data_IF_593594764421
#
_entry.id   IF_593594764421
#
_cell.length_a   1.000
_cell.length_b   1.000
_cell.length_c   1.000
_cell.angle_alpha   90.00
_cell.angle_beta   90.00
_cell.angle_gamma   90.00
#
_symmetry.space_group_name_H-M   'P 1'
#
loop_
_entity.id
_entity.type
_entity.pdbx_description
1 polymer ?
#
# COMPACT_ATOMS: atom_id res chain seq x y z
N UNK A 1 11.28 13.40 0.99
CA UNK A 1 12.87 13.26 1.63
C UNK A 1 12.46 11.43 2.45
N UNK A 2 13.84 10.99 1.86
CA UNK A 2 14.13 9.56 2.31
C UNK A 2 14.47 9.17 3.49
N UNK A 3 14.49 8.27 4.07
CA UNK A 3 15.07 6.99 4.89
C UNK A 3 16.10 7.54 5.22
N UNK A 4 16.15 7.54 6.86
CA UNK A 4 17.95 7.65 7.42
C UNK A 4 18.21 6.67 7.84
N UNK A 5 19.39 6.92 7.35
CA UNK A 5 20.48 5.65 7.52
C UNK A 5 20.91 5.54 9.06
N UNK A 6 20.91 4.37 9.79
CA UNK A 6 21.35 4.76 11.48
C UNK A 6 22.58 3.75 11.20
N UNK A 7 23.68 4.60 12.18
CA UNK A 7 24.44 3.69 12.81
C UNK A 7 24.19 2.36 13.97
N UNK A 8 25.37 1.62 14.65
CA UNK A 8 24.32 0.84 15.08
C UNK A 8 24.21 1.15 16.69
N UNK A 9 24.70 2.36 16.75
CA UNK A 9 24.30 2.96 18.40
C UNK A 9 22.59 3.46 18.23
N UNK A 10 22.54 4.46 16.26
CA UNK A 10 21.62 5.02 16.57
C UNK A 10 20.76 3.88 15.88
N UNK A 11 20.21 2.89 15.84
CA UNK A 11 19.66 1.79 15.45
C UNK A 11 19.00 1.66 16.53
N UNK A 12 19.79 1.48 17.50
CA UNK A 12 19.54 0.53 18.87
C UNK A 12 18.83 1.90 19.75
N UNK A 13 19.03 2.95 19.44
CA UNK A 13 18.08 4.26 20.35
C UNK A 13 16.82 4.42 19.44
N UNK A 14 16.89 4.41 18.10
CA UNK A 14 15.49 4.09 17.45
C UNK A 14 14.72 2.68 17.61
N UNK A 15 15.27 2.01 17.73
CA UNK A 15 13.87 0.53 18.40
C UNK A 15 13.53 0.73 19.62
N UNK A 16 14.51 1.70 20.80
CA UNK A 16 14.26 1.67 21.77
C UNK A 16 12.97 2.71 21.99
N UNK A 17 13.15 4.14 21.23
CA UNK A 17 11.95 5.03 21.15
C UNK A 17 10.99 4.68 20.45
N UNK A 18 10.96 3.48 19.08
CA UNK A 18 9.74 3.45 18.61
C UNK A 18 8.62 2.37 19.28
N UNK A 19 9.23 1.63 20.08
CA UNK A 19 8.35 0.84 21.00
C UNK A 19 7.78 1.79 22.49
N UNK A 20 8.49 2.67 22.42
CA UNK A 20 7.95 3.78 23.63
C UNK A 20 6.92 4.64 22.88
N UNK A 21 7.17 5.30 21.91
CA UNK A 21 6.32 5.86 21.27
C UNK A 21 5.29 5.55 20.52
N UNK A 22 4.95 4.27 20.62
CA UNK A 22 3.54 3.51 19.99
C UNK A 22 2.43 4.01 20.96
N UNK A 23 1.44 4.12 20.27
CA UNK A 23 0.38 4.31 20.85
C UNK A 23 -0.56 3.49 20.00
N UNK A 24 -0.37 2.55 19.28
CA UNK A 24 -1.55 1.47 18.97
C UNK A 24 -1.53 0.03 18.45
N UNK A 25 0.01 0.32 17.68
CA UNK A 25 0.57 -1.15 17.58
C UNK A 25 1.92 -1.25 17.78
N UNK A 26 2.45 -2.28 17.49
CA UNK A 26 4.02 -2.75 17.14
C UNK A 26 4.09 -4.06 16.58
N UNK A 27 5.11 -4.45 15.47
CA UNK A 27 4.91 -5.16 14.68
C UNK A 27 6.39 -5.46 14.40
N UNK A 28 6.99 -6.36 15.02
CA UNK A 28 8.54 -6.70 14.86
C UNK A 28 8.75 -8.33 14.32
N UNK A 29 9.20 -8.25 13.45
CA UNK A 29 9.82 -9.80 12.79
C UNK A 29 11.52 -9.95 13.22
N UNK A 30 11.96 -10.60 13.94
CA UNK A 30 13.39 -11.41 14.26
C UNK A 30 13.30 -13.03 13.67
N UNK A 31 14.38 -13.41 13.04
CA UNK A 31 14.69 -14.84 12.49
C UNK A 31 15.21 -15.09 13.71
N UNK A 32 15.22 -14.87 14.48
CA UNK A 32 15.80 -15.71 16.42
C UNK A 32 14.96 -14.67 17.31
N UNK A 33 13.75 -15.20 18.04
CA UNK A 33 13.28 -14.75 18.87
C UNK A 33 13.87 -14.68 20.21
N UNK A 34 14.94 -14.31 20.55
CA UNK A 34 15.38 -13.56 21.73
C UNK A 34 15.50 -11.90 22.05
N UNK A 35 14.91 -11.96 23.04
CA UNK A 35 14.83 -10.32 23.30
C UNK A 35 15.82 -10.02 24.44
N UNK A 36 16.20 -8.70 24.24
CA UNK A 36 17.25 -8.17 25.46
C UNK A 36 16.24 -8.26 26.27
N UNK A 37 16.34 -8.09 27.52
CA UNK A 37 15.83 -7.43 28.95
C UNK A 37 14.95 -6.38 28.77
N UNK A 38 15.44 -5.60 28.24
CA UNK A 38 14.91 -3.81 28.13
C UNK A 38 13.57 -3.64 27.26
N UNK A 39 13.83 -4.38 26.17
CA UNK A 39 12.78 -4.61 25.19
C UNK A 39 11.41 -5.56 26.16
N UNK A 40 11.79 -6.63 27.07
CA UNK A 40 10.62 -7.41 27.43
C UNK A 40 9.86 -6.55 28.40
N UNK A 41 10.90 -5.34 29.25
CA UNK A 41 10.44 -4.57 30.14
C UNK A 41 9.49 -3.68 29.19
N UNK A 42 9.73 -3.04 27.92
CA UNK A 42 8.97 -2.16 27.41
C UNK A 42 7.79 -2.52 26.62
N UNK A 43 7.84 -3.60 26.10
CA UNK A 43 6.70 -4.59 25.51
C UNK A 43 5.55 -4.68 26.53
N UNK A 44 6.32 -4.92 28.17
CA UNK A 44 5.27 -5.03 29.22
C UNK A 44 4.11 -3.46 29.69
N UNK A 45 5.23 -2.78 28.95
CA UNK A 45 4.56 -1.51 28.95
C UNK A 45 3.82 -0.80 28.37
N UNK A 46 3.93 -1.40 27.32
CA UNK A 46 2.90 -0.82 25.84
C UNK A 46 1.99 -1.81 25.34
N UNK A 47 2.15 -2.85 26.19
CA UNK A 47 0.68 -3.83 26.61
C UNK A 47 -0.06 -3.31 27.64
N UNK A 48 0.56 -2.76 28.95
CA UNK A 48 -0.72 -2.00 30.07
C UNK A 48 -1.46 -0.76 29.12
N UNK A 49 -0.46 0.14 28.19
CA UNK A 49 -1.23 0.81 27.24
C UNK A 49 -2.09 0.34 26.81
N UNK A 50 -2.14 -0.95 26.46
CA UNK A 50 -3.24 -1.37 25.42
C UNK A 50 -2.63 -1.16 24.01
N UNK A 51 -1.59 -1.58 23.77
CA UNK A 51 -1.20 -1.28 22.37
C UNK A 51 -0.57 -2.67 21.90
N UNK A 52 -1.26 -3.00 20.45
CA UNK A 52 -1.55 -4.02 20.32
C UNK A 52 0.34 -4.46 19.69
N UNK A 53 0.63 -5.62 20.04
CA UNK A 53 1.99 -6.11 19.72
C UNK A 53 1.93 -7.51 18.87
N UNK A 54 2.58 -7.40 17.93
CA UNK A 54 2.69 -8.66 16.83
C UNK A 54 4.05 -8.97 16.73
N UNK A 55 4.35 -10.15 16.71
CA UNK A 55 5.90 -10.38 17.21
C UNK A 55 5.98 -11.77 16.02
N UNK A 56 6.95 -11.55 15.14
CA UNK A 56 6.86 -12.75 13.83
C UNK A 56 8.29 -13.05 13.67
N UNK A 57 8.64 -14.73 14.28
CA UNK A 57 9.87 -15.46 13.96
C UNK A 57 10.21 -16.41 13.09
N UNK A 58 11.45 -16.73 12.57
CA UNK A 58 11.71 -17.52 11.58
C UNK A 58 12.39 -19.11 12.40
N UNK A 59 12.87 -19.44 11.31
CA UNK A 59 14.46 -20.83 11.30
C UNK A 59 13.66 -22.05 11.97
N UNK A 60 13.22 -21.53 13.20
CA UNK A 60 12.74 -22.82 14.22
C UNK A 60 11.41 -22.56 14.62
N UNK A 61 10.84 -23.34 14.87
CA UNK A 61 9.03 -23.31 14.78
C UNK A 61 9.31 -23.62 16.80
N UNK A 62 10.01 -24.08 17.01
CA UNK A 62 10.17 -24.36 19.04
C UNK A 62 10.98 -23.63 19.67
N UNK A 63 11.21 -22.46 19.02
CA UNK A 63 11.40 -21.06 19.99
C UNK A 63 11.04 -20.59 21.01
N UNK A 64 9.57 -20.44 20.98
CA UNK A 64 8.82 -20.20 22.41
C UNK A 64 8.79 -20.72 23.29
N UNK A 65 9.23 -22.55 23.37
CA UNK A 65 9.55 -23.70 23.89
C UNK A 65 10.28 -22.99 25.37
N UNK A 66 9.73 -23.19 26.46
CA UNK A 66 10.39 -22.67 27.73
C UNK A 66 10.77 -21.01 28.56
N UNK A 67 10.47 -20.60 26.83
CA UNK A 67 10.26 -19.10 27.86
C UNK A 67 8.96 -18.95 28.26
N UNK A 68 8.94 -17.97 29.05
CA UNK A 68 7.81 -17.38 30.11
C UNK A 68 7.41 -16.17 29.59
N UNK A 69 8.28 -15.42 29.71
CA UNK A 69 8.17 -13.69 29.32
C UNK A 69 7.03 -13.90 28.84
N UNK A 70 6.46 -14.15 27.68
CA UNK A 70 5.24 -13.77 26.65
C UNK A 70 4.05 -14.01 27.40
N UNK A 71 3.84 -15.21 28.47
CA UNK A 71 2.74 -15.94 28.65
C UNK A 71 1.55 -14.63 29.34
N UNK A 72 1.96 -13.33 30.23
CA UNK A 72 1.17 -12.49 30.77
C UNK A 72 0.57 -11.74 30.20
N UNK A 73 0.79 -11.56 28.63
CA UNK A 73 1.05 -10.22 27.87
C UNK A 73 -0.64 -10.42 27.33
N UNK A 74 -1.39 -9.27 27.21
CA UNK A 74 -2.62 -9.76 26.85
C UNK A 74 -2.81 -9.56 25.57
N UNK A 75 -2.01 -8.42 25.01
CA UNK A 75 -2.22 -8.04 23.84
C UNK A 75 -1.01 -7.51 23.08
N UNK A 76 -0.15 -9.55 23.21
CA UNK A 76 0.86 -10.09 22.21
C UNK A 76 -0.06 -10.92 21.48
N UNK A 77 0.35 -10.95 20.49
CA UNK A 77 0.20 -12.14 19.26
C UNK A 77 1.89 -12.39 18.78
N UNK A 78 2.24 -13.73 18.70
CA UNK A 78 3.38 -14.37 18.31
C UNK A 78 3.27 -15.30 17.31
N UNK A 79 3.76 -15.32 16.06
CA UNK A 79 3.76 -16.03 14.54
C UNK A 79 4.82 -16.28 14.08
N UNK A 80 4.89 -17.79 13.71
CA UNK A 80 5.97 -18.23 13.02
C UNK A 80 5.96 -18.57 11.90
N UNK A 81 7.12 -18.13 10.52
CA UNK A 81 6.83 -17.91 9.61
C UNK A 81 8.31 -18.62 9.12
N UNK A 82 8.50 -19.92 8.47
CA UNK A 82 9.50 -20.64 8.19
C UNK A 82 10.78 -20.22 7.73
N UNK A 83 10.85 -19.49 6.51
CA UNK A 83 11.50 -18.74 5.85
C UNK A 83 11.77 -16.87 5.96
N UNK A 84 11.27 -16.65 7.22
CA UNK A 84 11.93 -15.31 7.32
C UNK A 84 13.13 -15.38 7.84
N UNK A 85 13.90 -14.32 7.32
CA UNK A 85 15.04 -14.07 7.70
C UNK A 85 15.49 -12.33 7.78
N UNK A 86 14.78 -11.54 8.20
CA UNK A 86 14.18 -10.23 8.23
C UNK A 86 14.25 -9.40 9.72
N UNK A 87 15.11 -8.66 10.22
CA UNK A 87 14.94 -7.97 11.38
C UNK A 87 14.45 -6.54 10.29
N UNK A 88 12.66 -6.26 10.77
CA UNK A 88 11.91 -5.21 11.10
C UNK A 88 11.11 -5.20 12.14
N UNK A 89 11.11 -3.82 12.22
CA UNK A 89 10.76 -3.04 13.54
C UNK A 89 9.53 -2.02 13.34
N UNK A 90 8.75 -2.11 13.23
CA UNK A 90 7.60 -1.15 13.27
C UNK A 90 6.39 -0.58 14.29
N UNK A 91 6.29 0.45 14.25
CA UNK A 91 5.08 0.96 15.00
C UNK A 91 3.82 1.65 14.39
N UNK A 92 2.96 2.42 14.37
CA UNK A 92 1.94 2.92 13.52
C UNK A 92 2.83 4.35 12.55
N UNK A 93 3.63 5.01 13.15
CA UNK A 93 4.58 6.18 13.08
C UNK A 93 5.94 5.70 11.90
N UNK A 94 6.38 4.92 12.10
CA UNK A 94 8.08 4.19 11.42
C UNK A 94 8.38 2.75 11.54
N UNK A 95 8.91 2.53 10.54
CA UNK A 95 9.36 1.89 10.44
C UNK A 95 11.31 1.55 10.13
N UNK A 96 11.85 0.47 10.93
CA UNK A 96 12.99 0.01 10.74
C UNK A 96 13.67 -1.08 10.41
N UNK A 97 14.65 -1.24 9.46
CA UNK A 97 14.80 -2.23 8.40
C UNK A 97 16.57 -2.47 9.02
N UNK A 98 17.20 -3.22 9.99
CA UNK A 98 18.44 -3.56 9.81
C UNK A 98 19.07 -4.73 10.12
N UNK A 99 20.47 -4.95 10.49
CA UNK A 99 20.99 -6.08 10.33
C UNK A 99 20.46 -6.58 12.47
N UNK A 100 20.37 -5.44 13.37
CA UNK A 100 20.52 -5.63 14.38
C UNK A 100 19.69 -6.94 15.17
N UNK A 101 20.14 -7.58 15.70
CA UNK A 101 19.01 -8.37 16.32
C UNK A 101 18.08 -7.73 17.99
N UNK A 102 17.34 -8.11 18.15
CA UNK A 102 16.73 -7.46 19.77
C UNK A 102 16.96 -7.96 21.09
N UNK A 103 18.21 -9.63 20.93
CA UNK A 103 18.98 -9.55 21.36
C UNK A 103 19.77 -8.71 21.65
N UNK A 104 20.73 -8.05 20.49
CA UNK A 104 22.11 -7.48 20.64
C UNK A 104 22.14 -5.52 20.88
N UNK A 105 20.83 -5.34 21.22
CA UNK A 105 20.51 -4.03 21.88
C UNK A 105 21.12 -3.24 23.10
N UNK A 106 22.25 -2.68 22.41
CA UNK A 106 23.30 -2.02 23.13
C UNK A 106 24.54 -1.66 22.29
N UNK A 107 24.35 -1.76 21.07
CA UNK A 107 25.83 -0.99 20.31
C UNK A 107 27.28 -0.93 20.34
N UNK A 108 27.36 -1.94 21.23
CA UNK A 108 28.65 -2.11 21.55
C UNK A 108 29.35 -3.69 21.09
N UNK A 109 28.72 -4.66 20.76
CA UNK A 109 29.16 -5.79 20.24
C UNK A 109 29.29 -5.82 19.08
N UNK A 110 28.29 -5.39 18.24
CA UNK A 110 28.48 -5.43 16.70
C UNK A 110 28.32 -3.97 15.43
N UNK A 111 28.99 -3.92 14.65
CA UNK A 111 28.63 -3.09 13.52
C UNK A 111 27.79 -3.02 12.77
N UNK A 112 26.59 -3.02 13.35
CA UNK A 112 25.24 -3.11 12.71
C UNK A 112 24.67 -1.57 12.11
N UNK A 113 23.84 -1.86 10.75
CA UNK A 113 23.09 -0.66 10.52
C UNK A 113 21.87 -1.11 10.04
N UNK A 114 21.38 0.33 9.81
CA UNK A 114 20.08 0.44 9.98
C UNK A 114 19.38 1.57 8.81
N UNK A 115 18.17 1.41 8.87
CA UNK A 115 17.45 2.29 7.79
C UNK A 115 15.98 2.66 8.25
N UNK A 116 16.00 3.94 8.70
CA UNK A 116 14.65 4.40 9.65
C UNK A 116 13.71 5.02 8.03
N UNK A 117 12.28 4.40 8.40
CA UNK A 117 11.60 5.37 7.29
C UNK A 117 10.84 5.39 8.28
N UNK A 118 10.15 6.57 8.30
CA UNK A 118 9.14 7.50 8.87
C UNK A 118 8.07 7.70 8.15
N UNK A 119 6.93 7.11 8.48
CA UNK A 119 5.41 7.20 7.69
C UNK A 119 5.75 9.29 6.88
N UNK A 120 5.48 9.51 8.49
CA UNK A 120 5.69 10.92 7.65
C UNK A 120 6.81 11.59 6.86
N UNK A 121 7.89 11.29 6.59
CA UNK A 121 9.17 11.95 5.73
C UNK A 121 8.93 10.83 4.89
N UNK A 122 8.92 9.37 4.34
CA UNK A 122 8.64 9.15 3.41
C UNK A 122 7.84 7.53 3.71
N UNK A 123 6.92 8.37 2.90
CA UNK A 123 4.75 7.84 3.15
C UNK A 123 5.45 6.37 2.06
N UNK A 124 5.53 6.10 0.46
CA UNK A 124 5.84 5.72 -0.34
C UNK A 124 6.79 4.11 0.03
N UNK A 125 7.76 4.16 0.73
CA UNK A 125 8.38 2.97 1.66
C UNK A 125 7.89 2.67 2.67
N UNK A 126 7.01 3.66 3.25
CA UNK A 126 6.14 3.04 4.06
C UNK A 126 4.95 2.01 4.46
N UNK A 127 4.01 3.00 3.12
CA UNK A 127 3.00 1.49 2.76
C UNK A 127 3.56 0.44 1.93
N UNK A 128 4.63 0.40 1.35
CA UNK A 128 5.58 -0.40 0.43
C UNK A 128 6.06 -1.60 1.79
N UNK A 129 6.50 -1.36 2.66
CA UNK A 129 6.77 -2.14 3.81
C UNK A 129 5.84 -3.24 4.83
N UNK A 130 4.45 -1.78 4.76
CA UNK A 130 3.80 -2.35 5.09
C UNK A 130 3.22 -3.52 4.91
N UNK A 131 2.70 -3.14 2.96
CA UNK A 131 2.46 -4.47 2.15
C UNK A 131 3.29 -5.69 2.87
N UNK A 132 4.34 -5.70 2.40
CA UNK A 132 5.40 -6.73 2.56
C UNK A 132 5.34 -7.94 4.00
N UNK A 133 4.80 -7.12 4.74
CA UNK A 133 4.90 -7.47 6.13
C UNK A 133 3.78 -7.89 6.29
N UNK A 134 2.42 -7.29 6.14
CA UNK A 134 1.81 -7.87 6.23
C UNK A 134 1.06 -9.87 5.10
N UNK A 135 1.52 -9.88 4.21
CA UNK A 135 2.30 -10.63 3.45
C UNK A 135 2.64 -11.66 4.21
N UNK A 136 3.64 -11.45 4.55
CA UNK A 136 4.54 -12.21 5.52
C UNK A 136 3.30 -12.82 6.71
N UNK A 137 2.69 -11.74 7.39
CA UNK A 137 2.08 -12.39 8.99
C UNK A 137 1.08 -12.87 8.28
N UNK A 138 0.06 -12.91 7.09
CA UNK A 138 -0.90 -13.67 6.46
C UNK A 138 -0.69 -15.49 6.38
N UNK A 139 0.81 -15.46 5.93
CA UNK A 139 1.35 -16.44 5.48
C UNK A 139 2.30 -17.32 6.83
N UNK A 140 1.72 -16.51 7.77
CA UNK A 140 2.39 -17.48 9.16
C UNK A 140 1.71 -17.97 10.50
N UNK A 141 1.84 -18.73 10.71
CA UNK A 141 1.49 -19.83 11.78
C UNK A 141 1.20 -19.07 12.88
N UNK A 142 0.23 -18.76 13.31
CA UNK A 142 0.09 -18.51 15.40
C UNK A 142 0.39 -19.52 16.05
N UNK A 143 1.68 -18.96 16.94
CA UNK A 143 1.31 -20.16 17.94
C UNK A 143 1.52 -19.62 19.57
N UNK A 144 0.83 -18.03 19.40
CA UNK A 144 0.52 -17.21 20.98
C UNK A 144 -0.03 -16.41 20.44
N UNK A 145 -1.44 -16.37 21.10
CA UNK A 145 -2.06 -15.21 21.09
C UNK A 145 -2.64 -14.67 22.43
N UNK A 146 -2.14 -13.34 23.14
CA UNK A 146 -2.81 -13.13 24.45
C UNK A 146 -4.38 -12.65 24.50
N UNK A 147 -4.86 -12.84 25.94
CA UNK A 147 -6.46 -13.15 25.91
C UNK A 147 -7.36 -11.65 25.59
N UNK A 148 -6.25 -10.63 25.24
CA UNK A 148 -6.98 -9.48 24.75
C UNK A 148 -6.68 -9.03 23.00
N UNK A 149 -6.42 -9.74 22.75
CA UNK A 149 -5.20 -9.67 21.34
C UNK A 149 -6.69 -9.37 20.06
N UNK A 150 -6.94 -8.43 19.94
CA UNK A 150 -7.97 -8.33 18.90
C UNK A 150 -7.39 -8.74 17.42
N UNK A 151 -7.78 -9.82 16.74
CA UNK A 151 -7.11 -9.55 15.37
C UNK A 151 -8.24 -8.89 15.01
N UNK A 152 -7.82 -7.89 14.31
CA UNK A 152 -8.15 -6.71 13.51
C UNK A 152 -9.36 -7.49 12.11
N UNK A 153 -10.24 -7.89 12.10
CA UNK A 153 -11.41 -8.72 11.11
C UNK A 153 -11.25 -7.68 10.21
N UNK A 154 -10.79 -6.62 9.83
CA UNK A 154 -10.16 -5.55 8.69
C UNK A 154 -8.18 -5.88 8.82
N UNK A 155 -8.44 -7.39 8.53
CA UNK A 155 -6.84 -7.16 7.57
C UNK A 155 -7.18 -7.10 6.63
N UNK A 156 -6.62 -5.25 6.47
CA UNK A 156 -6.86 -4.66 5.42
C UNK A 156 -5.60 -5.43 4.20
N UNK A 157 -6.45 -6.41 3.24
CA UNK A 157 -5.57 -7.50 2.59
C UNK A 157 -5.01 -6.42 1.79
N UNK A 158 -4.01 -5.85 1.00
CA UNK A 158 -3.42 -4.98 -0.19
C UNK A 158 -4.35 -5.11 -1.41
N UNK A 159 -3.81 -6.67 -1.29
CA UNK A 159 -5.16 -7.20 -2.88
C UNK A 159 -6.41 -6.82 -2.72
N UNK A 160 -7.37 -6.92 -1.30
CA UNK A 160 -8.35 -6.02 -0.45
C UNK A 160 -8.30 -4.66 -1.15
N UNK A 161 -7.32 -3.76 -0.97
CA UNK A 161 -7.32 -2.54 -0.70
C UNK A 161 -7.39 -2.10 -2.02
N UNK A 162 -6.49 -2.85 -3.32
CA UNK A 162 -5.99 -2.39 -4.73
C UNK A 162 -7.13 -2.94 -5.24
N UNK A 163 -8.35 -3.86 -5.15
CA UNK A 163 -9.21 -4.30 -5.47
C UNK A 163 -10.57 -3.12 -5.06
N UNK A 164 -10.38 -3.06 -4.03
CA UNK A 164 -11.21 -1.85 -3.53
C UNK A 164 -11.27 -0.14 -3.92
N UNK A 165 -9.64 -0.09 -4.70
CA UNK A 165 -9.53 1.16 -4.83
C UNK A 165 -10.76 1.81 -6.06
N UNK A 166 -11.66 2.95 -5.53
CA UNK A 166 -12.37 3.57 -6.35
C UNK A 166 -11.88 4.63 -7.06
N UNK A 167 -11.80 5.16 -8.28
CA UNK A 167 -11.62 6.24 -8.83
C UNK A 167 -11.22 7.57 -7.71
N UNK A 168 -12.35 7.56 -6.75
CA UNK A 168 -12.98 9.00 -6.06
C UNK A 168 -12.41 8.94 -4.68
N UNK A 169 -13.67 8.25 -3.97
CA UNK A 169 -13.63 7.91 -2.39
C UNK A 169 -12.26 7.45 -1.87
N UNK A 170 -10.92 7.22 -2.18
CA UNK A 170 -9.69 6.99 -1.59
C UNK A 170 -9.26 8.07 -1.17
N UNK A 171 -9.69 9.12 -1.81
CA UNK A 171 -9.35 10.52 -2.08
C UNK A 171 -9.67 11.73 -0.96
N UNK A 172 -11.35 10.85 -0.38
CA UNK A 172 -12.25 11.73 0.28
C UNK A 172 -13.07 12.63 -0.64
N UNK A 173 -13.38 12.75 -1.45
CA UNK A 173 -13.32 13.31 -2.41
C UNK A 173 -15.26 13.54 -3.01
N UNK A 174 -16.02 12.72 -2.08
CA UNK A 174 -16.92 12.00 -2.68
C UNK A 174 -18.14 12.72 -1.83
N UNK A 175 -18.95 13.75 -2.90
CA UNK A 175 -19.84 14.42 -2.62
C UNK A 175 -19.78 16.06 -2.49
N UNK A 176 -18.21 16.05 -3.35
CA UNK A 176 -17.56 17.53 -3.40
C UNK A 176 -17.67 18.31 -4.70
N UNK A 177 -18.58 19.39 -4.63
CA UNK A 177 -18.74 20.28 -5.50
C UNK A 177 -17.16 20.61 -6.35
N UNK A 178 -17.07 20.55 -8.07
CA UNK A 178 -16.07 21.05 -8.37
C UNK A 178 -15.81 22.43 -8.58
N UNK A 179 -14.51 23.14 -8.70
CA UNK A 179 -14.29 24.77 -8.87
C UNK A 179 -13.86 24.31 -9.95
N UNK A 180 -13.85 25.14 -10.54
CA UNK A 180 -13.06 25.59 -12.05
C UNK A 180 -12.50 23.95 -12.82
N UNK A 181 -13.02 23.10 -12.56
CA UNK A 181 -12.65 21.92 -13.01
C UNK A 181 -11.78 21.08 -12.06
N UNK A 182 -11.13 21.73 -11.05
CA UNK A 182 -10.68 20.93 -9.91
C UNK A 182 -11.86 20.71 -8.51
N UNK A 183 -11.12 19.71 -8.00
CA UNK A 183 -11.64 19.33 -6.77
C UNK A 183 -10.59 20.28 -5.27
N UNK A 184 -11.07 20.96 -4.62
CA UNK A 184 -10.69 21.42 -3.42
C UNK A 184 -10.54 20.54 -2.14
N UNK A 185 -9.83 20.43 -1.94
CA UNK A 185 -9.32 19.59 -0.35
C UNK A 185 -9.16 20.40 0.23
N UNK A 186 -9.17 19.30 2.09
CA UNK A 186 -9.49 19.44 3.33
C UNK A 186 -8.18 20.46 3.35
N UNK A 187 -7.77 22.06 3.89
CA UNK A 187 -7.04 22.88 4.42
C UNK A 187 -6.58 21.76 5.70
N UNK A 188 -5.01 22.36 5.77
CA UNK A 188 -4.31 21.51 6.79
C UNK A 188 -3.94 20.15 6.92
N UNK A 189 -4.10 19.56 5.67
CA UNK A 189 -3.20 17.97 5.81
C UNK A 189 -2.21 18.01 4.68
N UNK A 190 -1.35 17.24 5.11
CA UNK A 190 0.25 16.96 4.88
C UNK A 190 0.17 16.74 3.70
N UNK A 191 -0.44 15.71 3.50
CA UNK A 191 -1.00 15.37 2.09
C UNK A 191 -2.21 15.45 0.92
N UNK A 192 -2.14 16.20 -0.04
CA UNK A 192 -3.39 16.64 -0.38
C UNK A 192 -3.87 16.07 -1.57
N UNK A 193 -4.83 15.55 -1.58
CA UNK A 193 -5.64 14.76 -3.06
C UNK A 193 -5.56 15.98 -4.40
N UNK A 194 -4.94 15.85 -5.45
CA UNK A 194 -5.48 16.88 -6.48
C UNK A 194 -5.90 16.03 -7.98
N UNK A 195 -7.09 16.45 -8.45
CA UNK A 195 -7.56 16.10 -10.00
C UNK A 195 -8.07 17.11 -10.45
N UNK A 196 -7.81 16.69 -11.44
CA UNK A 196 -8.24 17.84 -12.47
C UNK A 196 -9.16 17.24 -13.74
N UNK A 197 -10.03 17.73 -14.38
CA UNK A 197 -10.94 17.08 -15.15
C UNK A 197 -11.29 17.86 -16.46
N UNK A 198 -11.38 17.03 -17.80
CA UNK A 198 -11.72 17.53 -18.54
C UNK A 198 -13.51 18.36 -19.10
N UNK A 199 -13.81 19.06 -19.31
CA UNK A 199 -14.76 19.69 -19.88
C UNK A 199 -16.01 18.76 -19.75
N UNK A 200 -15.98 17.60 -20.30
CA UNK A 200 -16.40 16.52 -20.34
C UNK A 200 -16.58 15.32 -19.01
N UNK A 201 -16.39 15.97 -17.91
CA UNK A 201 -16.41 15.54 -16.29
C UNK A 201 -15.18 14.16 -16.80
N UNK A 202 -14.82 13.85 -17.41
CA UNK A 202 -13.73 12.51 -17.24
C UNK A 202 -12.01 13.28 -16.91
N UNK A 203 -11.70 12.47 -16.28
CA UNK A 203 -10.51 12.77 -15.39
C UNK A 203 -9.57 12.95 -16.62
N UNK A 204 -8.42 14.10 -16.07
CA UNK A 204 -7.41 14.70 -16.90
C UNK A 204 -6.14 14.51 -16.02
N UNK A 205 -5.85 14.38 -14.69
CA UNK A 205 -4.97 13.62 -13.98
C UNK A 205 -5.44 13.92 -12.78
N UNK A 206 -5.03 12.89 -12.01
CA UNK A 206 -5.54 12.59 -10.56
C UNK A 206 -3.23 12.12 -10.28
N UNK A 207 -3.38 12.44 -8.79
CA UNK A 207 -2.11 12.56 -7.84
C UNK A 207 -2.59 13.54 -6.22
N UNK A 208 -1.31 13.15 -5.79
CA UNK A 208 -1.33 13.99 -4.55
C UNK A 208 -0.36 14.57 -4.30
N UNK A 209 -0.49 15.87 -3.48
CA UNK A 209 0.66 16.99 -3.59
C UNK A 209 0.68 16.53 -1.73
N UNK A 210 2.46 16.69 -1.52
CA UNK A 210 2.86 16.47 -0.29
C UNK A 210 2.96 18.33 -0.29
N UNK A 211 2.61 18.72 0.95
CA UNK A 211 3.11 19.86 1.49
C UNK A 211 3.07 21.13 0.05
N UNK A 212 1.62 21.00 -0.79
CA UNK A 212 1.54 21.91 -2.05
C UNK A 212 2.30 21.64 -2.91
N UNK A 213 3.68 20.62 -3.00
CA UNK A 213 4.20 19.91 -4.31
C UNK A 213 3.84 19.10 -4.74
N UNK A 214 3.78 18.31 -5.99
CA UNK A 214 3.79 16.95 -6.31
C UNK A 214 4.41 16.33 -5.77
N UNK A 215 3.91 15.12 -5.22
CA UNK A 215 4.11 13.81 -4.35
C UNK A 215 3.73 12.85 -4.88
N UNK A 216 4.28 11.10 -4.92
CA UNK A 216 4.41 9.89 -5.70
C UNK A 216 3.66 9.75 -7.04
N UNK A 217 2.81 8.89 -6.95
CA UNK A 217 2.38 8.94 -8.93
C UNK A 217 1.44 9.75 -9.06
N UNK A 218 1.55 10.54 -10.14
CA UNK A 218 0.47 11.16 -11.49
C UNK A 218 0.32 10.56 -11.89
N UNK A 219 -1.06 10.10 -12.79
CA UNK A 219 -1.92 9.64 -13.31
C UNK A 219 -2.10 10.76 -14.44
N UNK A 220 -1.39 10.71 -15.38
CA UNK A 220 -2.22 11.56 -16.75
C UNK A 220 -3.20 10.88 -17.53
N UNK A 221 -4.17 11.63 -17.90
CA UNK A 221 -5.08 10.47 -19.19
C UNK A 221 -5.47 11.31 -20.42
N UNK A 222 -5.58 10.76 -21.48
CA UNK A 222 -5.18 10.91 -22.97
C UNK A 222 -7.59 11.88 -22.48
N UNK A 223 -7.46 12.33 -23.71
CA UNK A 223 -8.92 12.66 -23.29
C UNK A 223 -10.14 12.09 -24.35
N UNK A 224 -9.54 10.96 -24.77
CA UNK A 224 -10.60 9.46 -25.05
C UNK A 224 -10.33 8.66 -23.52
N UNK A 225 -9.67 8.72 -22.77
CA UNK A 225 -10.30 8.53 -21.39
C UNK A 225 -8.84 7.51 -20.73
N UNK A 226 -7.99 7.15 -21.38
CA UNK A 226 -7.05 6.15 -21.05
C UNK A 226 -5.82 6.65 -20.55
N UNK A 227 -4.95 5.79 -19.72
CA UNK A 227 -3.82 6.54 -19.04
C UNK A 227 -3.00 6.94 -19.85
N UNK A 228 -2.00 8.04 -19.91
CA UNK A 228 -1.69 8.42 -21.25
C UNK A 228 -0.32 7.61 -20.52
N UNK A 229 0.35 8.72 -19.49
CA UNK A 229 1.92 8.27 -18.32
C UNK A 229 1.10 8.84 -16.91
N UNK A 230 2.17 8.03 -16.15
CA UNK A 230 2.24 7.96 -15.33
C UNK A 230 3.53 8.32 -14.57
N UNK A 231 3.64 10.04 -13.77
CA UNK A 231 4.53 10.48 -13.47
C UNK A 231 5.06 10.66 -11.92
N UNK A 232 6.45 10.12 -11.61
CA UNK A 232 6.47 10.05 -10.42
C UNK A 232 7.54 10.92 -10.05
N UNK A 233 6.66 11.85 -9.02
CA UNK A 233 7.25 13.22 -8.28
C UNK A 233 7.81 12.98 -6.58
N UNK A 234 8.81 13.34 -6.05
CA UNK A 234 8.78 13.52 -4.96
C UNK A 234 9.22 14.66 -4.46
N UNK A 235 8.20 15.37 -3.81
CA UNK A 235 8.60 16.32 -3.36
C UNK A 235 8.51 17.51 -4.38
N UNK A 236 7.70 17.68 -5.42
CA UNK A 236 7.92 18.53 -6.23
C UNK A 236 8.81 18.05 -7.58
N UNK A 237 9.63 17.30 -7.09
CA UNK A 237 10.70 17.06 -8.58
C UNK A 237 10.40 15.75 -8.57
N UNK A 238 10.44 15.92 -10.17
CA UNK A 238 10.81 14.80 -11.43
C UNK A 238 11.55 13.71 -10.43
N UNK A 239 11.04 12.44 -10.59
CA UNK A 239 11.64 11.30 -10.56
C UNK A 239 11.97 10.68 -11.69
N UNK A 240 10.37 9.80 -12.20
CA UNK A 240 11.02 9.01 -13.11
C UNK A 240 9.50 9.41 -13.94
N UNK A 241 9.20 8.42 -15.40
CA UNK A 241 7.76 8.44 -15.79
C UNK A 241 7.54 7.15 -16.60
N UNK A 242 6.72 6.59 -16.38
CA UNK A 242 6.04 5.15 -17.46
C UNK A 242 5.28 6.04 -18.16
N UNK A 243 5.94 5.67 -19.22
CA UNK A 243 5.01 5.87 -20.40
C UNK A 243 3.80 4.81 -20.71
N UNK A 244 2.79 4.81 -20.80
CA UNK A 244 1.68 4.16 -21.20
C UNK A 244 1.51 3.92 -22.84
N UNK A 245 2.41 3.63 -23.34
CA UNK A 245 1.85 2.91 -25.02
C UNK A 245 1.67 1.89 -25.50
N UNK A 246 0.39 1.58 -25.88
CA UNK A 246 -0.85 0.78 -26.27
C UNK A 246 -0.67 0.20 -27.82
N UNK A 247 0.04 0.74 -28.29
CA UNK A 247 -0.07 0.31 -29.67
C UNK A 247 1.47 -0.35 -30.17
N UNK A 248 2.73 0.12 -29.67
CA UNK A 248 4.00 -0.68 -29.06
C UNK A 248 4.10 -0.35 -27.94
N UNK A 249 3.51 -1.76 -26.97
CA UNK A 249 3.98 -1.58 -25.48
C UNK A 249 5.40 -2.77 -25.12
N UNK A 250 6.44 -1.53 -25.51
CA UNK A 250 7.63 -2.41 -25.05
C UNK A 250 8.02 -2.29 -23.25
N UNK A 251 7.54 -2.67 -22.46
CA UNK A 251 7.19 -2.81 -20.93
C UNK A 251 5.54 -3.18 -20.74
N UNK A 252 5.19 -4.21 -20.22
CA UNK A 252 4.28 -4.34 -19.33
C UNK A 252 3.97 -3.34 -18.18
N UNK A 253 2.99 -2.83 -18.47
CA UNK A 253 2.25 -1.61 -18.35
C UNK A 253 1.40 -2.15 -16.51
N UNK A 254 0.80 -1.18 -15.64
CA UNK A 254 0.07 -1.98 -14.78
C UNK A 254 -1.29 -1.96 -15.07
N UNK A 255 -1.89 -3.40 -14.43
CA UNK A 255 -3.23 -3.76 -14.82
C UNK A 255 -4.34 -2.85 -14.10
N UNK A 256 -3.64 -1.92 -12.89
CA UNK A 256 -4.71 -0.75 -12.44
C UNK A 256 -4.83 0.36 -13.59
N UNK A 257 -3.63 0.67 -14.30
CA UNK A 257 -3.78 1.40 -15.45
C UNK A 257 -4.59 1.58 -16.30
N UNK A 258 -4.65 0.44 -16.83
CA UNK A 258 -5.94 -0.21 -17.54
C UNK A 258 -7.02 0.05 -17.15
N UNK A 259 -7.59 -0.88 -15.74
CA UNK A 259 -8.59 -0.13 -15.12
C UNK A 259 -9.12 1.27 -15.27
N UNK A 260 -7.82 2.10 -14.68
CA UNK A 260 -8.14 3.73 -14.18
C UNK A 260 -8.31 4.20 -15.84
N UNK A 261 -8.09 3.77 -16.96
CA UNK A 261 -8.27 3.97 -18.27
C UNK A 261 -9.79 3.72 -18.86
N UNK A 262 -10.26 2.44 -18.23
CA UNK A 262 -11.30 1.89 -18.95
C UNK A 262 -12.91 2.73 -18.00
N UNK A 263 -12.46 2.65 -16.48
CA UNK A 263 -13.54 4.00 -16.08
C UNK A 263 -13.39 4.96 -16.41
N UNK A 264 -12.47 5.63 -16.97
CA UNK A 264 -12.59 7.07 -17.43
C UNK A 264 -13.54 7.21 -18.83
N UNK A 265 -13.27 5.81 -19.79
CA UNK A 265 -13.73 5.82 -20.59
C UNK A 265 -15.48 5.48 -20.60
N UNK A 266 -15.79 4.73 -19.50
CA UNK A 266 -17.31 4.49 -18.74
C UNK A 266 -17.54 5.75 -18.30
N UNK A 267 -16.69 6.78 -17.91
CA UNK A 267 -17.43 7.99 -17.09
C UNK A 267 -18.17 8.77 -18.81
N UNK A 268 -16.79 8.73 -19.69
CA UNK A 268 -17.12 9.72 -20.85
C UNK A 268 -18.43 8.88 -21.85
N UNK A 269 -18.35 7.76 -22.03
CA UNK A 269 -19.72 6.81 -22.74
C UNK A 269 -20.40 6.73 -22.46
N UNK A 270 -20.79 6.66 -20.83
CA UNK A 270 -22.04 6.72 -20.20
C UNK A 270 -22.36 7.10 -19.52
N UNK A 271 -21.64 8.43 -18.94
CA UNK A 271 -21.87 9.01 -17.76
C UNK A 271 -22.24 8.36 -16.34
N UNK A 272 -21.50 7.97 -16.18
CA UNK A 272 -21.70 6.98 -15.05
C UNK A 272 -20.81 7.61 -14.07
N UNK A 273 -21.27 7.07 -12.56
CA UNK A 273 -20.12 7.86 -11.77
C UNK A 273 -18.94 6.67 -11.64
N UNK A 274 -17.73 6.81 -11.59
CA UNK A 274 -17.21 5.58 -11.50
C UNK A 274 -16.07 5.81 -9.80
N UNK A 275 -16.53 6.16 -9.48
CA UNK A 275 -16.21 6.65 -7.78
C UNK A 275 -16.42 4.62 -7.37
N UNK A 276 -17.15 4.10 -7.50
CA UNK A 276 -17.55 2.66 -7.27
C UNK A 276 -16.97 2.03 -8.14
N UNK A 277 -16.24 1.68 -9.14
CA UNK A 277 -15.80 1.16 -10.19
C UNK A 277 -14.47 0.56 -9.78
N UNK A 278 -14.59 -1.16 -9.19
CA UNK A 278 -13.75 -1.97 -9.01
C UNK A 278 -12.93 -2.79 -10.25
N UNK A 279 -12.54 -3.62 -10.05
CA UNK A 279 -11.94 -4.99 -10.93
C UNK A 279 -13.07 -5.87 -11.17
N UNK A 280 -13.44 -6.72 -9.72
CA UNK A 280 -14.88 -7.23 -9.44
C UNK A 280 -16.55 -6.81 -9.98
N UNK A 281 -16.32 -5.65 -9.75
CA UNK A 281 -17.53 -4.93 -10.37
C UNK A 281 -17.80 -5.93 -11.99
N UNK A 282 -19.44 -5.44 -12.04
CA UNK A 282 -19.94 -6.23 -13.49
C UNK A 282 -20.26 -4.63 -14.43
N UNK A 283 -19.68 -5.37 -15.92
CA UNK A 283 -19.49 -4.27 -16.61
C UNK A 283 -20.97 -3.62 -17.08
N UNK A 284 -21.84 -4.34 -16.89
CA UNK A 284 -23.29 -4.27 -17.33
C UNK A 284 -23.90 -3.18 -16.10
N UNK A 285 -23.63 -3.07 -14.77
CA UNK A 285 -23.78 -2.09 -14.09
C UNK A 285 -23.11 -0.43 -13.99
N UNK A 286 -22.53 -0.52 -15.25
CA UNK A 286 -21.53 0.90 -15.11
C UNK A 286 -21.98 0.76 -17.25
N UNK A 287 -22.68 -0.12 -17.96
CA UNK A 287 -22.93 0.14 -19.22
C UNK A 287 -24.65 0.22 -19.92
N UNK A 288 -24.77 -0.65 -18.72
CA UNK A 288 -26.45 -0.85 -19.32
C UNK A 288 -26.14 -2.38 -20.08
N UNK A 289 -27.33 -2.07 -21.00
CA UNK A 289 -27.66 -2.88 -22.06
C UNK A 289 -26.81 -2.80 -23.54
N UNK A 290 -25.55 -2.02 -23.64
CA UNK A 290 -24.65 -1.76 -24.64
C UNK A 290 -23.22 -1.51 -24.14
N UNK A 291 -22.85 -2.41 -23.32
CA UNK A 291 -21.73 -2.91 -23.29
C UNK A 291 -20.36 -2.79 -24.77
N UNK A 292 -21.09 -2.62 -25.99
CA UNK A 292 -20.20 -2.76 -27.17
C UNK A 292 -19.44 -1.80 -27.18
N UNK A 293 -19.90 -0.22 -27.33
CA UNK A 293 -19.32 0.64 -27.41
C UNK A 293 -17.83 0.95 -26.33
N UNK A 294 -18.12 0.41 -25.19
CA UNK A 294 -16.79 0.32 -24.43
C UNK A 294 -15.72 -0.64 -25.21
N UNK A 295 -16.56 -1.90 -25.45
CA UNK A 295 -15.33 -3.03 -26.15
C UNK A 295 -14.78 -2.31 -27.61
N UNK A 296 -15.55 -1.52 -28.21
CA UNK A 296 -15.07 -1.07 -29.55
C UNK A 296 -14.07 -0.44 -29.32
N UNK A 297 -14.74 1.04 -27.99
CA UNK A 297 -13.86 2.04 -28.06
C UNK A 297 -12.25 1.63 -27.16
N UNK A 298 -12.12 0.76 -26.52
CA UNK A 298 -10.96 0.21 -26.03
C UNK A 298 -10.12 -0.21 -27.10
N UNK A 299 -10.59 -1.19 -28.03
CA UNK A 299 -10.15 -1.91 -29.14
C UNK A 299 -9.72 -1.00 -30.16
N UNK A 300 -10.29 0.12 -30.42
CA UNK A 300 -9.82 1.25 -31.14
C UNK A 300 -8.48 1.46 -30.71
N UNK A 301 -8.53 2.28 -28.96
CA UNK A 301 -7.75 2.94 -28.55
C UNK A 301 -6.52 1.80 -28.57
N UNK A 302 -6.41 0.77 -28.22
CA UNK A 302 -5.50 0.29 -28.57
C UNK A 302 -4.80 -0.81 -29.59
N UNK A 303 -5.53 -0.22 -30.54
CA UNK A 303 -5.27 -0.71 -32.19
C UNK A 303 -5.28 -2.03 -32.79
N UNK A 304 -6.23 -2.71 -31.47
CA UNK A 304 -6.38 -4.73 -31.44
C UNK A 304 -7.89 -4.66 -31.81
N UNK A 305 -8.31 -6.07 -32.43
CA UNK A 305 -9.69 -6.33 -33.02
C UNK A 305 -10.25 -7.68 -32.22
N UNK A 306 -11.59 -7.50 -32.19
CA UNK A 306 -12.09 -8.90 -31.34
C UNK A 306 -10.87 -9.54 -29.97
N UNK A 307 -11.09 -8.97 -29.13
CA UNK A 307 -9.65 -9.07 -28.24
C UNK A 307 -10.55 -9.69 -26.68
N UNK A 308 -12.01 -8.80 -27.27
CA UNK A 308 -12.94 -9.96 -26.37
C UNK A 308 -13.84 -10.91 -26.28
N UNK A 309 -13.67 -11.72 -25.88
CA UNK A 309 -14.26 -13.59 -25.39
C UNK A 309 -15.41 -13.10 -23.78
N UNK A 310 -16.93 -12.29 -24.05
CA UNK A 310 -17.72 -12.02 -23.54
C UNK A 310 -17.26 -11.82 -22.43
N UNK A 311 -16.30 -10.75 -21.72
CA UNK A 311 -16.50 -10.56 -20.03
C UNK A 311 -17.11 -9.70 -19.37
N UNK A 312 -17.42 -10.67 -18.12
CA UNK A 312 -18.42 -10.21 -17.56
C UNK A 312 -18.14 -9.18 -16.38
N UNK A 313 -16.51 -9.29 -16.08
CA UNK A 313 -16.48 -8.43 -14.87
C UNK A 313 -15.42 -7.14 -15.54
N UNK A 314 -14.63 -6.30 -14.97
CA UNK A 314 -14.03 -5.23 -15.48
C UNK A 314 -12.65 -6.22 -15.34
N UNK A 315 -12.46 -6.91 -14.53
CA UNK A 315 -11.58 -8.04 -14.21
C UNK A 315 -11.08 -8.71 -15.89
N UNK A 316 -12.03 -9.37 -15.74
CA UNK A 316 -11.75 -10.55 -17.27
C UNK A 316 -11.27 -9.59 -18.58
N UNK A 317 -12.10 -8.19 -18.45
CA UNK A 317 -11.90 -7.40 -19.19
C UNK A 317 -10.32 -7.13 -19.07
N UNK A 318 -10.16 -6.28 -18.08
CA UNK A 318 -8.74 -5.67 -18.34
C UNK A 318 -7.45 -7.04 -18.95
N UNK A 319 -8.24 -8.04 -18.28
CA UNK A 319 -6.81 -9.67 -18.21
C UNK A 319 -6.76 -9.80 -19.99
N UNK A 320 -8.37 -9.88 -20.45
CA UNK A 320 -7.90 -9.65 -21.87
C UNK A 320 -7.13 -9.05 -22.63
N UNK A 321 -7.09 -7.53 -22.02
CA UNK A 321 -6.58 -6.38 -23.10
C UNK A 321 -5.48 -6.65 -22.52
N UNK A 322 -4.86 -7.12 -21.00
CA UNK A 322 -3.33 -7.36 -20.86
C UNK A 322 -3.03 -8.53 -21.75
N UNK A 323 -3.60 -9.60 -21.88
CA UNK A 323 -3.08 -10.73 -22.84
C UNK A 323 -2.88 -10.11 -24.40
N UNK A 324 -3.38 -9.22 -24.73
CA UNK A 324 -3.78 -8.86 -26.36
C UNK A 324 -2.92 -8.01 -26.52
N UNK A 325 -2.26 -7.03 -25.66
CA UNK A 325 -1.02 -6.07 -25.68
C UNK A 325 0.34 -6.55 -25.27
N UNK A 326 -0.09 -8.08 -24.42
CA UNK A 326 1.92 -8.46 -24.32
C UNK A 326 1.76 -10.36 -24.14
N UNK A 327 0.87 -10.64 -24.29
CA UNK A 327 1.25 -12.10 -25.26
C UNK A 327 0.79 -12.19 -26.72
#
# INVERSE_FOLDING_TARGET
>A
MAAEFLSSVGTSYQIDRLISEATSEIVFFAPVLKLHESVILKFQQADQRNVRITLVYGKERNQIRGQRWYKDYKNLRILYHDKLNTFFYRNEKEIILTSMGLSDLSGNLRSDMGLLIAKLRDRKAYEDGIYEQEMLVEHSEEVFAGANYEKIEDTVRPEEIMREMPFLSYFGVEGRELINGKVKAPSGKLYIPEMEYYNDGTIKFQGFKKTRQRHGEWIFYTYEGFVREVVIYENGSYVDKIFCDYENPAKPISKYYLLFGIGNSVKKLYDKNISELYFDSTIEEFTGFDKTKLFYHTERFIKKRSIFDQPVTFQEMVDQIYKALYE
#
